data_IF_835130413777
#
_entry.id   IF_835130413777
#
_cell.length_a   1.000
_cell.length_b   1.000
_cell.length_c   1.000
_cell.angle_alpha   90.00
_cell.angle_beta   90.00
_cell.angle_gamma   90.00
#
_symmetry.space_group_name_H-M   'P 1'
#
loop_
_entity.id
_entity.type
_entity.pdbx_description
1 polymer ?
#
# COMPACT_ATOMS: atom_id res chain seq x y z
N UNK A 1 -50.22 -31.89 -28.91
CA UNK A 1 -49.78 -31.31 -28.75
C UNK A 1 -49.32 -30.64 -27.50
N UNK A 2 -48.46 -30.67 -26.87
CA UNK A 2 -47.88 -30.12 -25.36
C UNK A 2 -47.16 -29.24 -25.33
N UNK A 3 -47.21 -27.98 -24.95
CA UNK A 3 -46.37 -27.08 -24.51
C UNK A 3 -46.16 -26.62 -23.28
N UNK A 4 -44.41 -27.10 -23.23
CA UNK A 4 -43.79 -27.35 -22.31
C UNK A 4 -43.44 -25.34 -21.68
N UNK A 5 -44.14 -24.87 -20.85
CA UNK A 5 -43.25 -23.49 -20.23
C UNK A 5 -42.00 -23.34 -19.67
N UNK A 6 -40.90 -23.11 -19.60
CA UNK A 6 -39.58 -23.13 -18.76
C UNK A 6 -39.80 -22.10 -18.37
N UNK A 7 -39.94 -21.65 -17.30
CA UNK A 7 -40.03 -20.65 -15.80
C UNK A 7 -38.75 -20.31 -15.91
N UNK A 8 -37.38 -19.10 -16.37
CA UNK A 8 -36.85 -19.15 -15.91
C UNK A 8 -36.34 -17.77 -15.12
N UNK A 9 -36.21 -18.54 -13.57
CA UNK A 9 -36.03 -17.64 -12.19
C UNK A 9 -34.35 -16.61 -12.60
N UNK A 10 -34.86 -15.56 -12.64
CA UNK A 10 -33.47 -14.71 -12.41
C UNK A 10 -33.53 -14.72 -10.58
N UNK A 11 -31.95 -15.09 -10.47
CA UNK A 11 -31.85 -14.94 -9.26
C UNK A 11 -30.93 -13.44 -8.89
N UNK A 12 -31.12 -12.17 -8.53
CA UNK A 12 -31.08 -11.29 -8.35
C UNK A 12 -30.14 -11.35 -7.19
N UNK A 13 -29.17 -11.24 -7.15
CA UNK A 13 -28.01 -11.31 -6.25
C UNK A 13 -27.89 -10.17 -6.02
N UNK A 14 -28.13 -9.34 -4.96
CA UNK A 14 -27.89 -7.99 -4.23
C UNK A 14 -26.26 -8.69 -3.52
N UNK A 15 -25.18 -7.88 -4.42
CA UNK A 15 -24.28 -7.47 -4.37
C UNK A 15 -23.99 -6.92 -2.68
N UNK A 16 -23.60 -7.33 -1.68
CA UNK A 16 -23.56 -6.19 -0.80
C UNK A 16 -21.80 -5.72 -0.74
N UNK A 17 -21.91 -4.47 -1.39
CA UNK A 17 -20.53 -3.67 -1.09
C UNK A 17 -19.98 -3.59 0.10
N UNK A 18 -18.76 -4.67 0.30
CA UNK A 18 -18.43 -5.00 1.19
C UNK A 18 -17.35 -3.67 1.03
N UNK A 19 -17.49 -2.93 2.37
CA UNK A 19 -17.30 -1.74 2.67
C UNK A 19 -15.62 -2.06 3.20
N UNK A 20 -14.66 -1.56 2.05
CA UNK A 20 -13.31 -1.62 2.06
C UNK A 20 -12.94 -0.64 2.90
N UNK A 21 -11.48 -0.89 3.84
CA UNK A 21 -10.90 0.14 4.61
C UNK A 21 -10.89 1.27 3.60
N UNK A 22 -10.98 2.27 4.48
CA UNK A 22 -10.25 3.86 3.67
C UNK A 22 -9.10 3.80 3.60
N UNK A 23 -8.41 4.82 2.64
CA UNK A 23 -7.03 5.14 2.62
C UNK A 23 -6.94 6.40 2.44
N UNK A 24 -6.30 7.58 3.34
CA UNK A 24 -5.81 8.81 2.85
C UNK A 24 -4.00 8.64 2.58
N UNK A 25 -4.01 9.56 1.62
CA UNK A 25 -2.61 9.73 0.87
C UNK A 25 -2.21 11.21 1.30
N UNK A 26 -0.68 11.35 1.70
CA UNK A 26 -0.36 12.68 1.69
C UNK A 26 1.12 12.45 1.06
N UNK A 27 1.52 13.25 0.14
CA UNK A 27 3.03 12.99 -0.51
C UNK A 27 3.95 14.33 0.10
N UNK A 28 5.49 13.99 0.10
CA UNK A 28 6.65 15.22 0.52
C UNK A 28 7.42 14.64 -0.14
N UNK A 29 8.28 15.81 -0.48
CA UNK A 29 9.55 15.53 -1.33
C UNK A 29 11.15 16.09 -0.72
N UNK A 30 12.13 15.62 -0.50
CA UNK A 30 13.17 15.97 -0.43
C UNK A 30 13.89 16.43 -1.57
N UNK A 31 15.31 17.06 -1.56
CA UNK A 31 15.55 18.01 -2.61
C UNK A 31 16.75 17.31 -2.99
N UNK A 32 17.14 16.13 -4.24
CA UNK A 32 18.30 15.66 -4.51
C UNK A 32 18.76 16.87 -5.65
N UNK A 33 20.36 16.68 -5.49
CA UNK A 33 21.43 17.32 -6.17
C UNK A 33 22.40 16.86 -6.70
N UNK A 34 22.81 17.36 -7.81
CA UNK A 34 23.63 16.24 -8.31
C UNK A 34 24.00 16.37 -9.69
N UNK A 35 25.26 15.83 -10.98
CA UNK A 35 24.96 16.64 -12.47
C UNK A 35 25.20 15.57 -13.01
N UNK A 36 25.83 14.21 -12.45
CA UNK A 36 25.83 12.50 -12.56
C UNK A 36 25.22 11.84 -12.09
N UNK A 37 25.56 10.46 -12.78
CA UNK A 37 25.00 9.29 -11.66
C UNK A 37 25.18 9.03 -10.35
N UNK A 38 26.17 9.12 -10.44
CA UNK A 38 27.00 9.06 -8.87
C UNK A 38 27.17 9.87 -7.82
N UNK A 39 26.86 11.51 -8.20
CA UNK A 39 26.25 12.48 -7.34
C UNK A 39 24.94 12.07 -6.90
N UNK A 40 23.73 11.85 -8.16
CA UNK A 40 22.36 11.87 -7.50
C UNK A 40 22.26 10.29 -6.61
N UNK A 41 22.88 9.37 -6.71
CA UNK A 41 23.16 7.56 -5.97
C UNK A 41 23.77 8.79 -4.69
N UNK A 42 24.82 8.97 -4.72
CA UNK A 42 25.16 9.58 -3.34
C UNK A 42 24.71 10.78 -2.41
N UNK A 43 23.79 11.73 -3.20
CA UNK A 43 22.74 12.33 -2.68
C UNK A 43 21.36 11.79 -2.19
N UNK A 44 21.22 10.27 -2.76
CA UNK A 44 19.79 9.69 -2.42
C UNK A 44 20.22 8.92 -1.18
N UNK A 45 21.70 8.40 -1.13
CA UNK A 45 22.37 7.72 0.08
C UNK A 45 22.32 8.59 1.26
N UNK A 46 22.62 9.96 1.26
CA UNK A 46 22.44 10.77 2.40
C UNK A 46 21.54 11.81 2.68
N UNK A 47 20.36 11.95 2.00
CA UNK A 47 19.62 12.51 1.95
C UNK A 47 17.76 12.63 1.99
N UNK A 48 17.53 10.80 1.74
CA UNK A 48 16.61 10.35 2.12
C UNK A 48 16.45 9.95 3.64
N UNK A 49 15.21 9.78 3.58
CA UNK A 49 14.67 9.49 5.11
C UNK A 49 15.18 8.32 5.57
N UNK A 50 15.64 8.92 7.09
CA UNK A 50 16.51 7.80 7.83
C UNK A 50 15.36 7.00 8.37
N UNK A 51 15.41 5.21 7.92
CA UNK A 51 14.08 4.70 9.14
C UNK A 51 14.89 4.11 10.15
N UNK A 52 14.10 4.15 11.45
CA UNK A 52 14.66 3.96 12.71
C UNK A 52 14.92 2.30 12.40
N UNK A 53 13.85 1.37 11.60
CA UNK A 53 13.89 -0.02 11.81
C UNK A 53 15.37 -0.23 11.43
N UNK A 54 15.62 0.25 10.51
CA UNK A 54 17.34 -0.28 9.67
C UNK A 54 18.49 0.78 10.42
N UNK A 55 18.18 1.98 10.43
CA UNK A 55 19.35 2.90 11.37
C UNK A 55 19.73 3.33 9.75
N UNK A 56 19.59 3.26 8.80
CA UNK A 56 20.04 3.78 7.34
C UNK A 56 19.13 4.68 6.45
N UNK A 57 19.52 5.32 5.76
CA UNK A 57 19.05 6.36 5.29
C UNK A 57 17.99 5.64 3.70
N UNK A 58 17.10 5.61 3.45
CA UNK A 58 16.20 5.02 2.52
C UNK A 58 16.11 5.93 1.07
N UNK A 59 15.31 5.64 -0.12
CA UNK A 59 15.30 6.83 -1.38
C UNK A 59 13.54 7.36 -1.31
N UNK A 60 13.10 6.51 -0.94
CA UNK A 60 11.88 6.63 -0.07
C UNK A 60 11.64 6.52 1.26
N UNK A 61 10.26 7.06 1.73
CA UNK A 61 9.60 5.74 2.73
C UNK A 61 7.84 6.35 2.88
N UNK A 62 7.32 5.17 3.10
CA UNK A 62 5.71 5.21 3.49
C UNK A 62 5.63 5.73 5.28
N UNK A 63 5.73 6.39 5.75
CA UNK A 63 4.83 6.12 7.33
C UNK A 63 3.54 5.97 6.94
N UNK A 64 3.29 5.19 7.56
CA UNK A 64 1.79 4.24 7.87
C UNK A 64 1.08 4.35 8.86
N UNK A 65 -0.15 4.71 8.99
CA UNK A 65 -1.19 4.44 10.49
C UNK A 65 -2.35 3.72 10.39
N UNK A 66 -2.70 3.15 11.42
CA UNK A 66 -4.19 2.72 11.19
C UNK A 66 -4.82 3.27 12.17
N UNK A 67 -6.13 3.86 12.15
CA UNK A 67 -6.90 4.01 12.59
C UNK A 67 -8.37 3.28 12.72
N UNK A 68 -8.35 2.24 13.76
CA UNK A 68 -9.87 1.24 13.59
C UNK A 68 -10.36 1.88 15.20
N UNK A 69 -11.77 1.53 14.35
CA UNK A 69 -12.91 1.92 15.57
C UNK A 69 -14.06 0.65 15.69
N UNK A 70 -14.98 0.00 16.25
CA UNK A 70 -15.53 -1.29 16.60
C UNK A 70 -16.15 -0.18 17.48
N UNK A 71 -17.83 -0.40 17.01
CA UNK A 71 -18.72 0.05 17.68
C UNK A 71 -19.23 -1.04 18.43
N UNK A 72 -20.05 -1.64 19.13
CA UNK A 72 -20.64 -2.64 20.34
C UNK A 72 -21.81 -2.44 21.06
N UNK A 73 -22.60 -3.39 20.85
CA UNK A 73 -23.98 -2.98 22.11
C UNK A 73 -24.11 -4.16 22.15
N UNK A 74 -24.63 -3.96 23.82
CA UNK A 74 -25.11 -5.06 24.73
C UNK A 74 -26.37 -4.93 24.22
N UNK A 75 -27.53 -6.26 24.74
CA UNK A 75 -28.77 -6.15 24.03
C UNK A 75 -28.87 -7.92 24.95
N UNK A 76 -30.00 -8.28 25.34
CA UNK A 76 -30.65 -9.42 25.82
C UNK A 76 -29.73 -10.19 26.99
N UNK A 77 -28.33 -9.92 27.39
CA UNK A 77 -27.38 -10.40 27.88
C UNK A 77 -26.57 -11.04 26.77
N UNK A 78 -26.04 -10.31 25.77
CA UNK A 78 -25.00 -10.94 24.66
C UNK A 78 -24.26 -9.18 24.27
N UNK A 79 -23.57 -9.56 23.99
CA UNK A 79 -22.59 -8.28 23.64
C UNK A 79 -22.11 -8.20 21.91
N UNK A 80 -22.23 -7.75 20.57
CA UNK A 80 -22.44 -7.89 19.57
C UNK A 80 -21.32 -6.84 19.03
N UNK A 81 -20.92 -6.64 17.73
CA UNK A 81 -20.52 -5.93 17.22
C UNK A 81 -21.81 -5.21 16.34
N UNK A 82 -21.89 -3.63 16.34
CA UNK A 82 -22.22 -2.99 15.52
C UNK A 82 -22.22 -2.52 13.93
N UNK A 83 -21.05 -2.08 14.22
CA UNK A 83 -19.85 -1.68 13.14
C UNK A 83 -18.49 -1.71 13.56
N UNK A 84 -17.78 -1.35 12.26
CA UNK A 84 -16.47 -1.67 12.38
C UNK A 84 -15.63 -0.24 11.35
N UNK A 85 -14.65 -0.13 11.25
CA UNK A 85 -14.42 1.46 10.36
C UNK A 85 -12.94 1.10 10.63
N UNK A 86 -11.86 1.15 9.06
CA UNK A 86 -10.68 1.18 10.07
C UNK A 86 -9.91 2.10 8.78
N UNK A 87 -9.07 2.72 9.40
CA UNK A 87 -8.73 3.64 8.25
C UNK A 87 -7.23 3.61 8.20
N UNK A 88 -6.43 3.76 7.23
CA UNK A 88 -5.20 3.86 6.69
C UNK A 88 -4.78 5.35 6.42
N UNK A 89 -4.09 5.63 7.20
CA UNK A 89 -3.12 7.14 7.27
C UNK A 89 -2.02 6.87 6.34
N UNK A 90 -1.56 7.47 5.20
CA UNK A 90 0.00 7.35 4.49
C UNK A 90 0.60 8.75 4.15
N UNK A 91 2.03 8.96 4.76
CA UNK A 91 2.69 9.75 4.45
C UNK A 91 3.66 9.24 3.82
N UNK A 92 3.87 9.68 2.66
CA UNK A 92 5.06 9.16 1.30
C UNK A 92 5.92 10.34 1.48
N UNK A 93 7.31 10.10 1.73
CA UNK A 93 8.08 10.93 1.37
C UNK A 93 9.45 10.52 -0.17
N UNK A 94 9.47 10.94 -1.36
CA UNK A 94 9.56 10.89 -2.07
C UNK A 94 10.74 11.83 -2.70
N UNK A 95 12.24 11.40 -3.30
CA UNK A 95 12.77 12.33 -3.97
C UNK A 95 12.65 13.43 -5.18
N UNK A 96 13.26 14.27 -5.11
CA UNK A 96 13.11 15.27 -6.34
C UNK A 96 14.69 15.83 -6.86
N UNK A 97 14.98 15.36 -7.77
CA UNK A 97 16.36 16.03 -8.56
C UNK A 97 15.69 17.56 -8.90
N UNK A 98 17.05 18.22 -8.48
CA UNK A 98 16.56 20.05 -8.41
C UNK A 98 16.97 20.08 -9.68
N UNK A 99 18.04 19.74 -10.36
CA UNK A 99 18.69 19.69 -12.16
C UNK A 99 17.69 19.11 -12.77
N UNK A 100 16.97 18.37 -12.24
CA UNK A 100 15.90 17.31 -13.51
C UNK A 100 15.96 17.66 -14.99
N UNK A 101 15.67 19.14 -14.84
CA UNK A 101 15.38 20.14 -16.60
C UNK A 101 15.97 20.10 -17.43
N UNK A 102 17.56 20.26 -16.40
CA UNK A 102 18.76 20.57 -17.22
C UNK A 102 19.78 19.83 -17.20
N UNK A 103 19.61 18.17 -17.11
CA UNK A 103 19.96 17.16 -17.50
C UNK A 103 20.02 17.09 -18.90
N UNK A 104 21.33 16.04 -19.64
CA UNK A 104 20.85 15.65 -20.75
C UNK A 104 19.63 13.96 -20.73
N UNK A 105 19.60 14.16 -21.89
CA UNK A 105 18.50 12.59 -22.06
C UNK A 105 18.47 11.29 -21.30
N UNK A 106 19.76 11.11 -21.31
CA UNK A 106 20.21 9.75 -20.68
C UNK A 106 20.12 9.60 -19.13
N UNK A 107 20.00 11.04 -18.40
CA UNK A 107 20.56 10.38 -17.31
C UNK A 107 19.35 11.10 -16.48
N UNK A 108 18.62 11.56 -17.31
CA UNK A 108 17.23 12.61 -17.03
C UNK A 108 16.23 11.05 -17.43
N UNK A 109 16.47 10.44 -18.33
CA UNK A 109 15.39 8.83 -17.98
C UNK A 109 15.99 8.04 -17.19
N UNK A 110 17.08 7.80 -16.77
CA UNK A 110 17.68 7.26 -15.71
C UNK A 110 17.01 7.25 -14.73
N UNK A 111 16.73 8.90 -14.07
CA UNK A 111 16.56 9.41 -12.82
C UNK A 111 14.75 9.39 -13.05
N UNK A 112 14.28 9.27 -13.89
CA UNK A 112 12.58 9.15 -14.32
C UNK A 112 12.60 8.24 -13.96
N UNK A 113 13.12 7.10 -14.59
CA UNK A 113 12.99 5.48 -14.19
C UNK A 113 12.37 5.45 -12.41
N UNK A 114 14.39 5.61 -12.01
CA UNK A 114 14.31 5.26 -10.71
C UNK A 114 13.77 5.71 -9.80
N UNK A 115 12.87 7.19 -10.19
CA UNK A 115 12.27 8.07 -9.19
C UNK A 115 10.57 7.25 -9.13
N UNK A 116 10.23 7.00 -10.72
CA UNK A 116 9.07 6.68 -10.29
C UNK A 116 8.96 4.91 -9.57
N UNK A 117 10.30 4.44 -9.78
CA UNK A 117 10.36 2.53 -9.32
C UNK A 117 10.54 2.90 -7.85
N UNK A 118 10.58 4.20 -7.07
CA UNK A 118 11.13 4.38 -5.90
C UNK A 118 9.29 4.82 -5.39
N UNK A 119 8.78 5.99 -6.15
CA UNK A 119 7.26 6.22 -6.02
C UNK A 119 6.34 4.46 -6.00
N UNK A 120 6.53 3.79 -6.80
CA UNK A 120 5.85 2.20 -6.98
C UNK A 120 6.56 1.44 -5.44
N UNK A 121 7.29 1.49 -5.71
CA UNK A 121 7.92 0.78 -3.94
C UNK A 121 6.70 1.42 -2.89
N UNK A 122 6.90 2.65 -2.45
CA UNK A 122 6.49 3.24 -1.53
C UNK A 122 4.74 3.39 -1.50
N UNK A 123 3.79 2.61 -2.66
CA UNK A 123 2.94 3.09 -3.12
C UNK A 123 2.51 1.39 -2.48
N UNK A 124 3.07 0.77 -3.02
CA UNK A 124 3.21 -1.30 -2.60
C UNK A 124 2.65 -1.35 -1.30
N UNK A 125 3.42 -0.52 -0.29
CA UNK A 125 3.73 -0.55 1.33
C UNK A 125 2.08 0.03 1.42
N UNK A 126 1.36 0.94 0.71
CA UNK A 126 0.15 1.19 1.14
C UNK A 126 -0.57 0.37 0.60
N UNK A 127 -0.41 -0.47 -0.42
CA UNK A 127 -1.48 -1.36 -1.32
C UNK A 127 -1.87 -2.87 0.19
N UNK A 128 -0.80 -2.82 0.45
CA UNK A 128 -0.36 -3.91 1.92
C UNK A 128 -1.52 -3.68 2.67
N UNK A 129 -1.27 -2.26 3.27
CA UNK A 129 -1.85 -2.16 4.80
C UNK A 129 -3.09 -1.77 4.54
N UNK A 130 -3.46 -1.65 3.24
CA UNK A 130 -4.87 -1.19 3.17
C UNK A 130 -5.66 -2.70 2.77
N UNK A 131 -4.61 -3.57 2.08
CA UNK A 131 -5.57 -5.57 2.54
C UNK A 131 -5.45 -5.85 3.64
N UNK A 132 -4.68 -5.28 4.78
CA UNK A 132 -4.80 -5.68 5.87
C UNK A 132 -5.83 -4.78 6.71
N UNK A 133 -5.84 -3.81 6.35
CA UNK A 133 -7.04 -3.18 6.98
C UNK A 133 -8.49 -3.21 6.66
N UNK A 134 -8.55 -4.11 5.39
CA UNK A 134 -10.15 -4.78 5.13
C UNK A 134 -10.59 -6.15 5.99
N UNK A 135 -8.51 -6.30 6.18
CA UNK A 135 -8.89 -7.73 6.53
C UNK A 135 -9.50 -7.82 8.15
N UNK A 136 -8.57 -6.56 9.14
CA UNK A 136 -9.16 -6.41 10.24
C UNK A 136 -10.50 -6.21 10.04
N UNK A 137 -11.10 -5.43 9.52
CA UNK A 137 -12.35 -5.01 9.46
C UNK A 137 -13.61 -6.24 9.28
N UNK A 138 -13.37 -6.85 8.19
CA UNK A 138 -13.86 -8.27 8.22
C UNK A 138 -13.82 -9.03 9.12
N UNK A 139 -13.10 -9.23 9.95
CA UNK A 139 -12.14 -10.29 10.94
C UNK A 139 -13.37 -9.96 12.21
N UNK A 140 -12.71 -8.30 12.46
CA UNK A 140 -13.65 -7.86 13.80
C UNK A 140 -15.66 -7.90 13.63
N UNK A 141 -15.68 -7.90 12.18
CA UNK A 141 -17.41 -7.99 12.12
C UNK A 141 -17.92 -9.30 12.07
N UNK A 142 -16.64 -10.12 11.80
CA UNK A 142 -17.23 -11.61 11.78
C UNK A 142 -17.01 -12.56 13.51
N UNK A 143 -16.86 -11.23 14.10
CA UNK A 143 -16.50 -11.88 15.79
C UNK A 143 -18.08 -12.43 15.97
N UNK A 144 -18.37 -13.51 16.73
CA UNK A 144 -19.36 -13.73 17.43
C UNK A 144 -20.04 -13.22 18.55
N UNK A 145 -21.39 -13.21 18.63
CA UNK A 145 -21.57 -12.32 20.13
C UNK A 145 -21.35 -13.29 21.06
N UNK A 146 -20.93 -12.18 22.57
CA UNK A 146 -20.13 -12.49 23.91
C UNK A 146 -21.03 -12.52 24.93
N UNK A 147 -20.88 -12.86 26.15
CA UNK A 147 -21.71 -12.54 27.28
C UNK A 147 -22.01 -10.97 27.87
N UNK A 148 -20.70 -10.57 27.49
CA UNK A 148 -20.48 -8.95 28.14
C UNK A 148 -19.29 -8.37 26.87
N UNK A 149 -19.62 -7.18 26.99
CA UNK A 149 -18.89 -6.32 26.49
C UNK A 149 -17.47 -6.06 26.58
N UNK A 150 -16.70 -6.79 27.39
CA UNK A 150 -15.52 -7.10 28.25
C UNK A 150 -14.59 -7.82 27.48
N UNK A 151 -15.48 -9.28 27.10
CA UNK A 151 -15.06 -10.29 26.70
C UNK A 151 -14.50 -10.16 24.81
N UNK A 152 -15.68 -9.32 24.49
CA UNK A 152 -15.77 -9.12 22.99
C UNK A 152 -14.67 -7.94 22.33
N UNK A 153 -14.45 -7.19 23.26
CA UNK A 153 -13.15 -6.13 23.05
C UNK A 153 -11.83 -7.07 23.52
N UNK A 154 -12.16 -7.81 24.52
CA UNK A 154 -10.53 -8.73 24.31
C UNK A 154 -10.30 -9.57 23.22
N UNK A 155 -11.72 -10.17 22.55
CA UNK A 155 -11.42 -10.78 21.33
C UNK A 155 -11.26 -9.89 20.31
N UNK A 156 -11.74 -8.65 20.32
CA UNK A 156 -11.39 -7.74 18.96
C UNK A 156 -9.92 -7.35 19.20
N UNK A 157 -9.39 -7.09 20.55
CA UNK A 157 -7.50 -6.50 20.38
C UNK A 157 -6.92 -7.92 20.25
N UNK A 158 -7.18 -9.20 20.59
CA UNK A 158 -6.38 -10.57 20.26
C UNK A 158 -6.39 -10.46 18.18
N UNK A 159 -8.05 -10.14 17.39
CA UNK A 159 -7.63 -10.52 16.59
C UNK A 159 -7.20 -9.54 15.78
N UNK A 160 -7.37 -8.16 16.13
CA UNK A 160 -6.42 -6.87 15.84
C UNK A 160 -5.04 -6.85 15.51
N UNK A 161 -4.43 -7.65 17.01
CA UNK A 161 -2.86 -7.86 17.56
C UNK A 161 -2.26 -8.58 16.03
N UNK A 162 -3.24 -9.64 16.08
CA UNK A 162 -2.35 -10.98 14.53
C UNK A 162 -2.47 -10.48 13.81
N UNK A 163 -3.81 -9.30 13.22
CA UNK A 163 -3.74 -9.08 11.66
C UNK A 163 -2.78 -8.15 11.77
N UNK A 164 -2.50 -7.56 13.05
CA UNK A 164 -0.86 -6.21 12.76
C UNK A 164 0.52 -7.04 12.83
N UNK A 165 0.34 -8.01 13.49
CA UNK A 165 1.55 -8.76 13.36
C UNK A 165 1.84 -9.20 11.70
N UNK A 166 0.82 -9.69 11.30
CA UNK A 166 0.41 -10.39 9.63
C UNK A 166 1.02 -9.39 8.79
N UNK A 167 0.62 -7.69 9.18
CA UNK A 167 0.82 -7.03 8.39
C UNK A 167 2.34 -6.37 8.30
N UNK A 168 2.60 -6.51 9.03
CA UNK A 168 4.55 -6.29 9.53
C UNK A 168 5.05 -7.08 9.09
N UNK A 169 4.96 -8.90 8.93
CA UNK A 169 5.65 -9.79 8.55
C UNK A 169 5.22 -9.62 6.43
N UNK A 170 4.76 -9.51 6.61
CA UNK A 170 4.00 -8.42 4.48
C UNK A 170 5.04 -7.81 4.38
N UNK A 171 4.99 -6.22 4.66
CA UNK A 171 5.75 -5.60 4.71
C UNK A 171 7.43 -5.78 4.90
N UNK A 172 7.76 -6.14 5.60
CA UNK A 172 9.24 -7.31 5.69
C UNK A 172 9.43 -7.77 4.39
N UNK A 173 8.60 -8.75 3.94
CA UNK A 173 8.83 -9.93 2.91
C UNK A 173 8.53 -9.16 1.82
N UNK A 174 7.64 -8.02 1.77
CA UNK A 174 7.86 -6.89 0.40
C UNK A 174 9.05 -6.58 0.23
N UNK A 175 9.69 -5.84 1.43
CA UNK A 175 10.96 -5.19 1.38
C UNK A 175 12.13 -6.05 0.62
N UNK A 176 12.37 -7.41 1.51
CA UNK A 176 13.83 -8.55 1.19
C UNK A 176 12.85 -8.90 -0.35
N UNK A 177 11.87 -9.20 -0.96
CA UNK A 177 11.59 -9.32 -2.12
C UNK A 177 11.99 -8.61 -3.33
N UNK A 178 11.46 -7.31 -2.93
CA UNK A 178 12.13 -6.04 -3.61
C UNK A 178 13.48 -6.10 -3.93
N UNK A 179 14.57 -5.43 -3.14
CA UNK A 179 15.84 -5.67 -2.87
C UNK A 179 16.45 -6.73 -3.52
N UNK A 180 15.70 -7.91 -3.58
CA UNK A 180 16.54 -9.29 -4.67
C UNK A 180 16.18 -8.52 -6.00
N UNK A 181 15.19 -8.32 -6.26
CA UNK A 181 14.82 -8.01 -8.05
C UNK A 181 15.14 -7.45 -8.88
N UNK A 182 16.03 -5.77 -7.61
CA UNK A 182 15.88 -4.60 -7.53
C UNK A 182 16.79 -4.67 -9.22
N UNK A 183 17.65 -4.81 -9.33
CA UNK A 183 18.22 -4.30 -10.21
C UNK A 183 17.87 -4.74 -12.02
N UNK A 184 17.33 -6.17 -12.08
CA UNK A 184 17.01 -7.04 -12.74
C UNK A 184 15.73 -6.20 -12.82
N UNK A 185 14.42 -5.89 -12.14
CA UNK A 185 13.59 -5.00 -12.18
C UNK A 185 13.92 -3.68 -12.89
N UNK A 186 15.11 -3.31 -12.59
CA UNK A 186 15.37 -1.73 -12.82
C UNK A 186 15.81 -1.73 -14.46
N UNK A 187 16.71 -2.05 -14.67
CA UNK A 187 17.38 -2.68 -16.38
C UNK A 187 15.59 -3.18 -16.93
N UNK A 188 15.12 -3.83 -16.94
CA UNK A 188 13.83 -3.96 -17.76
C UNK A 188 12.66 -3.06 -17.74
N UNK A 189 13.05 -2.02 -16.52
CA UNK A 189 12.33 -0.92 -16.58
C UNK A 189 12.57 0.51 -17.49
N UNK A 190 14.20 0.48 -17.32
CA UNK A 190 14.62 1.81 -18.46
C UNK A 190 15.03 1.07 -20.01
N UNK A 191 14.97 -0.51 -20.00
CA UNK A 191 15.18 -0.80 -21.38
C UNK A 191 13.72 -0.40 -22.11
N UNK A 192 12.62 -0.97 -21.25
CA UNK A 192 11.29 -1.17 -22.06
C UNK A 192 11.24 0.67 -22.14
N UNK A 193 11.52 1.71 -21.15
CA UNK A 193 11.33 3.19 -21.56
C UNK A 193 12.33 3.52 -22.45
N UNK A 194 13.25 3.24 -22.55
CA UNK A 194 14.25 3.18 -24.23
C UNK A 194 13.41 3.39 -25.46
N UNK A 195 13.18 1.79 -25.34
CA UNK A 195 12.36 1.35 -26.61
C UNK A 195 11.23 2.25 -27.00
N UNK A 196 10.24 2.98 -25.94
CA UNK A 196 9.35 3.58 -26.24
C UNK A 196 9.73 5.12 -26.52
N UNK A 197 11.06 5.59 -26.10
CA UNK A 197 11.36 6.84 -26.58
C UNK A 197 11.94 6.87 -27.81
N UNK A 198 12.44 5.74 -28.32
CA UNK A 198 12.92 5.63 -29.82
C UNK A 198 11.89 5.75 -30.55
N UNK A 199 10.84 5.06 -30.69
CA UNK A 199 9.49 4.93 -31.57
C UNK A 199 8.81 5.89 -31.34
N UNK A 200 9.01 6.78 -30.49
CA UNK A 200 8.61 7.82 -30.69
C UNK A 200 9.25 9.19 -31.61
N UNK A 201 10.20 9.13 -31.93
CA UNK A 201 11.63 9.94 -32.12
C UNK A 201 11.05 9.74 -34.14
N UNK A 202 10.66 8.50 -34.44
CA UNK A 202 10.87 7.91 -35.70
C UNK A 202 8.81 8.29 -36.33
N UNK A 203 7.98 8.37 -35.24
CA UNK A 203 6.86 9.16 -35.64
C UNK A 203 6.88 10.38 -35.78
#
# INVERSE_FOLDING_TARGET
MHKVLVATALFAGAATAADAATVFRSYSYYTVQGKTAADLDRALARGGPLLKSTGQHHPGAAQIRFDAKARYRSDKGACRVTGVYVNVYAKIMLPRWKQRRRAGPELALVWDTLAQDIKRHEESHISIAHSHASEIERAIRALPSRPDCAQLRDDINKVTERLMKAHDIAQKRFDYVETLNFEKRFERLLTYRLERTLTKAVD
#
